data_IF_022980172661
#
_entry.id   IF_022980172661
#
_cell.length_a   1.000
_cell.length_b   1.000
_cell.length_c   1.000
_cell.angle_alpha   90.00
_cell.angle_beta   90.00
_cell.angle_gamma   90.00
#
_symmetry.space_group_name_H-M   'P 1'
#
loop_
_entity.id
_entity.type
_entity.pdbx_description
1 polymer ?
#
# COMPACT_ATOMS: atom_id res chain seq x y z
N UNK A 1 17.60 7.99 0.91
CA UNK A 1 16.63 7.07 0.47
C UNK A 1 16.24 6.25 2.01
N UNK A 2 16.80 6.57 2.90
CA UNK A 2 16.33 5.19 4.00
C UNK A 2 16.02 6.25 4.88
N UNK A 3 15.96 7.69 4.98
CA UNK A 3 14.96 8.46 5.83
C UNK A 3 13.81 8.40 4.85
N UNK A 4 13.21 8.58 3.85
CA UNK A 4 12.16 8.54 2.97
C UNK A 4 11.42 6.97 3.77
N UNK A 5 12.39 6.13 4.16
CA UNK A 5 11.80 4.44 4.22
C UNK A 5 11.11 4.68 5.55
N UNK A 6 12.05 5.29 6.54
CA UNK A 6 11.73 5.23 7.66
C UNK A 6 11.00 6.14 7.89
N UNK A 7 10.12 7.82 7.39
CA UNK A 7 9.40 8.45 7.46
C UNK A 7 7.97 7.67 6.60
N UNK A 8 7.90 6.71 5.75
CA UNK A 8 7.05 6.54 5.63
C UNK A 8 6.86 5.26 6.24
N UNK A 9 7.30 4.48 6.83
CA UNK A 9 7.06 3.65 7.74
C UNK A 9 5.93 3.94 9.20
N UNK A 10 6.81 5.51 9.59
CA UNK A 10 6.45 6.19 10.87
C UNK A 10 4.79 6.48 10.56
N UNK A 11 4.46 6.71 9.05
CA UNK A 11 3.65 7.28 8.58
C UNK A 11 2.22 6.64 8.34
N UNK A 12 2.79 5.67 7.35
CA UNK A 12 2.10 3.86 7.64
C UNK A 12 1.40 3.60 9.04
N UNK A 13 2.25 3.55 9.77
CA UNK A 13 2.11 2.47 11.53
C UNK A 13 1.28 3.17 11.77
N UNK A 14 0.94 4.96 11.93
CA UNK A 14 0.50 6.04 12.68
C UNK A 14 -1.27 6.00 11.54
N UNK A 15 -1.32 6.04 10.73
CA UNK A 15 -2.40 6.02 10.18
C UNK A 15 -3.20 4.52 10.10
N UNK A 16 -2.78 3.69 10.16
CA UNK A 16 -3.04 2.18 10.47
C UNK A 16 -3.52 2.33 11.65
N UNK A 17 -2.84 2.76 13.09
CA UNK A 17 -3.42 2.89 14.05
C UNK A 17 -4.77 3.55 14.42
N UNK A 18 -4.75 5.10 13.72
CA UNK A 18 -5.84 5.54 13.18
C UNK A 18 -7.14 5.04 13.34
N UNK A 19 -7.43 3.76 11.76
CA UNK A 19 -7.73 3.54 11.54
C UNK A 19 -8.19 2.45 12.27
N UNK A 20 -7.94 1.81 12.76
CA UNK A 20 -8.09 1.10 13.79
C UNK A 20 -8.28 1.17 14.95
N UNK A 21 -8.81 2.77 15.77
CA UNK A 21 -9.38 2.96 16.74
C UNK A 21 -10.65 3.33 15.82
N UNK A 22 -10.92 3.79 14.92
CA UNK A 22 -12.30 4.14 14.55
C UNK A 22 -13.44 2.91 14.61
N UNK A 23 -14.37 3.36 15.67
CA UNK A 23 -16.01 2.47 15.19
C UNK A 23 -16.06 2.21 13.95
N UNK A 24 -16.83 0.97 13.65
CA UNK A 24 -17.40 0.33 12.32
C UNK A 24 -18.45 1.30 11.58
N UNK A 25 -18.81 1.88 12.18
CA UNK A 25 -19.97 2.88 11.44
C UNK A 25 -19.14 4.28 11.24
N UNK A 26 -17.94 4.66 11.40
CA UNK A 26 -17.01 5.47 11.34
C UNK A 26 -16.60 5.34 9.54
N UNK A 27 -16.36 3.86 9.25
CA UNK A 27 -16.27 3.52 7.95
C UNK A 27 -16.90 3.75 7.34
N UNK A 28 -18.23 4.33 7.09
CA UNK A 28 -19.00 4.92 5.78
C UNK A 28 -19.63 6.44 6.30
N UNK A 29 -18.90 6.99 6.87
CA UNK A 29 -18.65 8.54 7.02
C UNK A 29 -18.11 9.04 5.73
N UNK A 30 -19.05 9.99 5.22
CA UNK A 30 -18.64 10.66 3.84
C UNK A 30 -18.02 12.09 4.52
N UNK A 31 -16.65 12.36 3.66
CA UNK A 31 -16.33 13.76 3.39
C UNK A 31 -16.21 14.12 2.03
N UNK A 32 -16.17 15.74 1.64
CA UNK A 32 -16.45 16.18 0.70
C UNK A 32 -14.83 16.46 0.27
N UNK A 33 -14.90 16.04 -0.87
CA UNK A 33 -12.99 16.43 -1.73
C UNK A 33 -13.11 17.57 -2.42
N UNK A 34 -12.18 18.39 -2.34
CA UNK A 34 -12.30 19.71 -3.25
C UNK A 34 -11.92 19.66 -4.13
N UNK A 35 -11.61 18.27 -5.39
CA UNK A 35 -10.93 17.90 -6.54
C UNK A 35 -11.51 17.00 -7.24
N UNK A 36 -12.55 16.26 -6.52
CA UNK A 36 -12.84 14.89 -6.83
C UNK A 36 -14.00 14.71 -6.44
N UNK A 37 -14.61 13.37 -6.55
CA UNK A 37 -16.06 13.09 -5.69
C UNK A 37 -15.42 12.77 -4.12
N UNK A 38 -16.92 12.96 -3.87
CA UNK A 38 -17.18 12.71 -2.42
C UNK A 38 -16.73 10.99 -2.23
N UNK A 39 -15.60 11.00 -0.96
CA UNK A 39 -15.45 9.60 -0.43
C UNK A 39 -15.82 9.15 0.97
N UNK A 40 -16.10 7.85 1.39
CA UNK A 40 -16.27 6.99 2.37
C UNK A 40 -14.59 7.31 2.73
N UNK A 41 -14.59 7.06 4.37
CA UNK A 41 -13.15 6.33 4.96
C UNK A 41 -12.50 4.88 4.66
N UNK A 42 -13.70 4.20 4.44
CA UNK A 42 -13.56 3.31 3.20
C UNK A 42 -13.24 2.98 2.39
N UNK A 43 -14.00 4.13 1.64
CA UNK A 43 -13.77 3.82 0.14
C UNK A 43 -12.19 4.82 -0.29
N UNK A 44 -11.77 6.03 0.54
CA UNK A 44 -10.71 6.30 0.82
C UNK A 44 -8.96 5.18 1.26
N UNK A 45 -9.55 4.39 1.59
CA UNK A 45 -8.53 3.45 2.44
C UNK A 45 -8.40 2.36 1.39
N UNK A 46 -9.47 1.68 0.91
CA UNK A 46 -9.34 0.98 -0.17
C UNK A 46 -8.52 1.73 -1.43
N UNK A 47 -8.82 2.83 -1.88
CA UNK A 47 -8.61 3.54 -2.86
C UNK A 47 -6.63 3.83 -2.56
N UNK A 48 -6.20 4.03 -1.51
CA UNK A 48 -4.82 3.53 -0.69
C UNK A 48 -4.34 2.82 -1.04
N UNK A 49 -5.06 1.63 -0.49
CA UNK A 49 -4.28 0.01 -0.85
C UNK A 49 -4.50 -0.03 -2.22
N UNK A 50 -5.48 0.04 -3.43
CA UNK A 50 -4.87 -0.31 -4.51
C UNK A 50 -3.84 0.69 -4.97
N UNK A 51 -3.68 1.91 -4.75
CA UNK A 51 -2.70 2.75 -5.06
C UNK A 51 -1.45 2.33 -4.97
N UNK A 52 -0.80 2.44 -3.20
CA UNK A 52 0.09 1.36 -2.71
C UNK A 52 0.90 0.26 -3.92
N UNK A 53 -0.45 -0.59 -4.21
CA UNK A 53 -0.03 -1.94 -4.58
C UNK A 53 0.39 -1.84 -6.37
N UNK A 54 -0.24 -0.56 -7.02
CA UNK A 54 0.08 -0.45 -8.05
C UNK A 54 1.32 0.50 -8.03
N UNK A 55 1.91 1.29 -7.07
CA UNK A 55 3.22 1.73 -7.09
C UNK A 55 3.94 0.88 -7.07
N UNK A 56 4.07 0.01 -6.06
CA UNK A 56 4.81 -1.17 -5.47
C UNK A 56 5.34 -2.02 -7.00
N UNK A 57 4.20 -2.12 -7.61
CA UNK A 57 4.25 -3.00 -9.31
C UNK A 57 5.49 -1.98 -10.33
N UNK A 58 4.74 -0.49 -10.06
CA UNK A 58 5.40 0.38 -10.83
C UNK A 58 7.26 0.47 -10.79
N UNK A 59 7.75 0.12 -8.84
CA UNK A 59 9.09 0.61 -8.63
C UNK A 59 9.63 -0.88 -9.01
N UNK A 60 8.85 -2.58 -8.54
CA UNK A 60 9.28 -3.27 -8.92
C UNK A 60 9.83 -3.65 -10.42
N UNK A 61 9.07 -3.47 -11.58
CA UNK A 61 9.37 -3.32 -12.93
C UNK A 61 10.69 -1.70 -12.85
N UNK A 62 10.82 -0.80 -12.56
CA UNK A 62 11.81 -0.05 -12.38
C UNK A 62 13.20 -0.29 -11.80
N UNK A 63 13.15 -1.38 -11.36
CA UNK A 63 14.35 -2.32 -10.43
C UNK A 63 14.56 -3.29 -11.16
N UNK A 64 14.07 -4.74 -12.21
CA UNK A 64 14.13 -4.82 -13.15
C UNK A 64 14.62 -4.76 -14.50
N UNK A 65 13.73 -3.28 -15.04
CA UNK A 65 14.82 -2.75 -16.24
C UNK A 65 15.99 -1.76 -16.28
N UNK A 66 16.48 -1.57 -14.56
CA UNK A 66 17.68 -1.06 -14.84
C UNK A 66 18.58 -1.90 -14.08
N UNK A 67 18.64 -3.17 -14.09
CA UNK A 67 19.85 -4.27 -13.74
C UNK A 67 19.88 -3.88 -12.24
N UNK A 68 19.00 -2.83 -10.93
CA UNK A 68 19.46 -2.66 -9.96
C UNK A 68 19.28 -4.20 -8.81
N UNK A 69 18.98 -5.22 -9.22
CA UNK A 69 18.71 -6.52 -8.46
C UNK A 69 19.95 -7.46 -9.23
N UNK A 70 20.77 -6.84 -9.91
CA UNK A 70 22.32 -7.78 -10.47
C UNK A 70 23.07 -7.55 -8.97
N UNK A 71 23.27 -8.63 -8.55
CA UNK A 71 24.50 -8.82 -6.98
C UNK A 71 23.53 -8.89 -5.84
N UNK A 72 22.52 -8.66 -5.77
CA UNK A 72 21.43 -8.68 -4.48
C UNK A 72 20.86 -10.30 -4.08
N UNK A 73 20.59 -10.78 -2.87
CA UNK A 73 20.12 -12.25 -2.48
C UNK A 73 19.05 -12.76 -3.73
N UNK A 74 19.32 -13.88 -3.73
CA UNK A 74 18.08 -14.67 -4.59
C UNK A 74 16.72 -14.00 -4.02
N UNK A 75 16.51 -14.20 -2.74
CA UNK A 75 15.20 -14.13 -2.08
C UNK A 75 14.82 -12.87 -2.37
N UNK A 76 15.50 -11.61 -2.42
CA UNK A 76 15.78 -10.30 -2.48
C UNK A 76 14.98 -10.09 -4.13
N UNK A 77 15.54 -10.93 -5.25
CA UNK A 77 15.15 -11.01 -6.84
C UNK A 77 13.58 -11.40 -6.66
N UNK A 78 12.74 -11.61 -6.01
CA UNK A 78 11.46 -12.04 -5.89
C UNK A 78 10.57 -11.14 -6.30
N UNK A 79 9.54 -11.09 -7.49
CA UNK A 79 8.99 -10.05 -7.60
C UNK A 79 7.82 -9.67 -6.98
N UNK A 80 6.99 -8.70 -7.06
CA UNK A 80 6.01 -8.32 -5.94
C UNK A 80 4.83 -9.04 -7.00
N UNK A 81 4.99 -9.62 -7.75
CA UNK A 81 3.74 -10.75 -7.99
C UNK A 81 3.85 -11.92 -7.68
N UNK A 82 5.05 -12.38 -7.40
CA UNK A 82 5.26 -13.53 -6.87
C UNK A 82 5.19 -13.81 -5.27
N UNK A 83 5.31 -12.70 -4.51
CA UNK A 83 5.52 -12.38 -3.02
C UNK A 83 4.07 -12.15 -2.79
N UNK A 84 2.89 -11.81 -3.62
CA UNK A 84 1.45 -11.64 -3.65
C UNK A 84 0.69 -13.18 -4.07
N UNK A 85 1.29 -13.99 -4.49
CA UNK A 85 0.74 -15.29 -5.33
C UNK A 85 1.08 -16.37 -4.02
N UNK A 86 2.04 -16.18 -3.03
CA UNK A 86 2.49 -16.86 -1.89
C UNK A 86 1.15 -16.44 -0.67
N UNK A 87 0.87 -15.22 -0.64
CA UNK A 87 -0.07 -14.70 0.94
C UNK A 87 -1.67 -14.71 0.47
N UNK A 88 -2.07 -15.61 1.15
CA UNK A 88 -3.02 -16.49 0.57
C UNK A 88 -4.28 -14.79 0.80
N UNK A 89 -5.64 -14.89 -0.14
CA UNK A 89 -6.25 -14.37 -0.09
C UNK A 89 -7.46 -14.30 1.35
N UNK A 90 -7.16 -13.58 2.18
CA UNK A 90 -8.19 -13.31 3.19
C UNK A 90 -9.54 -13.21 2.55
N UNK A 91 -10.39 -14.07 2.46
CA UNK A 91 -11.91 -14.25 2.16
C UNK A 91 -11.99 -12.89 3.10
N UNK A 92 -13.01 -11.81 2.34
CA UNK A 92 -13.19 -10.94 3.30
C UNK A 92 -14.94 -11.76 3.56
N UNK A 93 -15.35 -11.89 4.53
CA UNK A 93 -16.74 -12.18 5.39
C UNK A 93 -17.35 -10.67 5.34
#
# INVERSE_FOLDING_TARGET
>A
MIEQVAEFRRLRQSTCSLLRSLPNSAWSRTGISRHEHDWTIRGLAEHLVHHDRRVLFEMDRALNLNGAREGIATAAKISAEELLAIVPARQSS
#
